data_IF_806746532862
#
_entry.id   IF_806746532862
#
_cell.length_a   1.000
_cell.length_b   1.000
_cell.length_c   1.000
_cell.angle_alpha   90.00
_cell.angle_beta   90.00
_cell.angle_gamma   90.00
#
_symmetry.space_group_name_H-M   'P 1'
#
loop_
_entity.id
_entity.type
_entity.pdbx_description
1 polymer ?
#
# COMPACT_ATOMS: atom_id res chain seq x y z
N UNK A 1 23.48 -4.52 39.43
CA UNK A 1 23.42 -5.26 38.15
C UNK A 1 21.71 -5.20 37.62
N UNK A 2 21.10 -4.13 36.93
CA UNK A 2 19.97 -4.20 36.17
C UNK A 2 19.83 -3.38 35.35
N UNK A 3 19.88 -3.61 33.87
CA UNK A 3 19.55 -2.97 33.00
C UNK A 3 19.60 -1.72 32.28
N UNK A 4 20.96 -1.14 32.18
CA UNK A 4 21.49 -0.27 31.19
C UNK A 4 21.93 -0.34 29.97
N UNK A 5 21.93 -1.76 29.79
CA UNK A 5 22.15 -2.59 28.03
C UNK A 5 21.08 -2.14 27.45
N UNK A 6 19.59 -1.84 27.10
CA UNK A 6 18.81 -2.09 26.09
C UNK A 6 18.37 -0.58 25.58
N UNK A 7 18.73 0.20 26.23
CA UNK A 7 18.33 1.54 25.02
C UNK A 7 19.39 1.95 24.19
N UNK A 8 20.57 1.99 23.73
CA UNK A 8 21.42 1.83 23.60
C UNK A 8 21.47 1.47 21.60
N UNK A 9 20.51 0.03 22.06
CA UNK A 9 20.30 -0.89 20.89
C UNK A 9 19.37 -0.07 19.32
N UNK A 10 18.92 1.15 19.65
CA UNK A 10 18.28 2.07 18.49
C UNK A 10 18.18 3.28 18.57
N UNK A 11 19.47 3.57 18.67
CA UNK A 11 20.15 5.16 18.94
C UNK A 11 19.24 6.26 19.52
N UNK A 12 18.36 5.76 20.53
CA UNK A 12 17.52 6.50 21.42
C UNK A 12 18.39 7.48 22.19
N UNK A 13 18.76 8.67 22.37
CA UNK A 13 19.55 8.92 23.77
C UNK A 13 18.41 9.79 24.58
N UNK A 14 18.63 9.81 26.22
CA UNK A 14 18.11 10.03 27.04
C UNK A 14 17.46 11.45 27.15
N UNK A 15 17.92 12.16 26.06
CA UNK A 15 17.78 13.71 26.37
C UNK A 15 16.47 13.82 24.96
N UNK A 16 15.84 13.01 24.05
CA UNK A 16 14.89 13.16 23.51
C UNK A 16 13.74 12.60 24.27
N UNK A 17 13.11 13.47 25.05
CA UNK A 17 12.20 13.68 26.08
C UNK A 17 10.77 13.23 24.80
N UNK A 18 10.87 12.07 24.70
CA UNK A 18 9.57 11.84 23.81
C UNK A 18 8.34 12.12 24.48
N UNK A 19 7.41 13.00 24.21
CA UNK A 19 6.22 13.11 24.55
C UNK A 19 5.43 11.94 24.67
N UNK A 20 5.15 11.44 26.21
CA UNK A 20 4.13 10.44 26.35
C UNK A 20 2.45 10.89 25.79
N UNK A 21 2.05 10.76 24.60
CA UNK A 21 0.73 11.49 24.00
C UNK A 21 0.08 10.53 23.33
N UNK A 22 -0.69 9.78 24.55
CA UNK A 22 -2.01 8.76 23.78
C UNK A 22 -2.42 9.60 22.42
N UNK A 23 -2.57 8.92 21.28
CA UNK A 23 -3.50 9.35 20.40
C UNK A 23 -4.36 10.11 20.55
N UNK A 24 -5.13 10.48 21.60
CA UNK A 24 -6.18 11.25 22.04
C UNK A 24 -5.48 12.95 21.60
N UNK A 25 -4.06 13.24 21.96
CA UNK A 25 -3.91 14.43 22.03
C UNK A 25 -3.08 15.10 21.04
N UNK A 26 -3.32 14.10 19.96
CA UNK A 26 -2.76 14.40 18.64
C UNK A 26 -3.86 15.48 18.07
N UNK A 27 -3.70 16.51 17.41
CA UNK A 27 -4.74 17.43 16.40
C UNK A 27 -4.12 16.73 14.99
N UNK A 28 -5.10 16.16 14.99
CA UNK A 28 -5.50 15.37 13.83
C UNK A 28 -5.63 16.07 12.58
N UNK A 29 -5.83 17.77 12.29
CA UNK A 29 -6.38 18.52 11.53
C UNK A 29 -4.68 19.64 11.51
N UNK A 30 -3.87 19.19 12.17
CA UNK A 30 -2.54 20.16 11.96
C UNK A 30 -1.84 19.00 11.10
N UNK A 31 -1.50 19.98 10.00
CA UNK A 31 -0.16 18.97 8.91
C UNK A 31 1.17 19.44 9.22
N UNK A 32 1.96 18.71 8.55
CA UNK A 32 3.34 19.57 8.51
C UNK A 32 3.37 18.72 7.06
N UNK A 33 3.16 19.27 5.92
CA UNK A 33 3.14 19.09 3.98
C UNK A 33 4.05 18.20 3.69
N UNK A 34 5.39 19.05 4.17
CA UNK A 34 6.46 19.10 3.88
C UNK A 34 6.94 18.06 3.89
N UNK A 35 7.07 17.00 5.30
CA UNK A 35 7.16 16.19 5.87
C UNK A 35 6.20 14.83 5.78
N UNK A 36 5.31 14.86 5.52
CA UNK A 36 3.80 14.00 5.45
C UNK A 36 2.83 14.64 4.43
N UNK A 37 2.03 13.88 3.64
CA UNK A 37 0.86 14.26 3.37
C UNK A 37 -0.01 12.89 2.90
N UNK A 38 -1.24 13.16 2.90
CA UNK A 38 -2.77 12.53 2.35
C UNK A 38 -3.69 13.58 1.80
N UNK A 39 -4.83 12.02 0.95
CA UNK A 39 -5.52 12.66 0.61
C UNK A 39 -6.22 11.73 0.06
N UNK A 40 -8.21 11.89 0.88
CA UNK A 40 -8.77 11.08 0.51
C UNK A 40 -10.04 11.90 -0.41
N UNK A 41 -10.17 11.35 -1.43
CA UNK A 41 -11.49 11.78 -2.43
C UNK A 41 -11.76 10.76 -2.98
N UNK A 42 -13.16 11.30 -4.21
CA UNK A 42 -13.63 10.58 -4.84
C UNK A 42 -13.48 10.72 -6.74
N UNK A 43 -13.54 9.77 -7.37
CA UNK A 43 -13.46 10.23 -8.51
C UNK A 43 -14.65 9.62 -9.28
N UNK A 44 -15.53 9.05 -8.66
CA UNK A 44 -16.59 8.91 -9.04
C UNK A 44 -17.58 10.45 -9.28
N UNK A 45 -18.26 9.97 -10.63
CA UNK A 45 -19.05 11.49 -11.04
C UNK A 45 -20.62 11.29 -10.14
N UNK A 46 -20.89 12.33 -10.56
CA UNK A 46 -21.92 13.34 -10.08
C UNK A 46 -23.07 12.86 -10.66
N UNK A 47 -24.27 12.51 -9.79
CA UNK A 47 -25.48 12.46 -10.04
C UNK A 47 -25.93 13.80 -10.14
N UNK A 48 -26.34 14.16 -11.93
CA UNK A 48 -26.52 15.19 -12.61
C UNK A 48 -27.66 16.14 -11.80
N UNK A 49 -28.72 15.28 -11.05
CA UNK A 49 -29.84 16.48 -10.41
C UNK A 49 -29.03 16.39 -8.76
N UNK A 50 -29.10 15.66 -8.17
CA UNK A 50 -28.48 15.95 -6.83
C UNK A 50 -27.12 16.30 -6.28
N UNK A 51 -26.24 16.04 -7.34
CA UNK A 51 -24.72 16.47 -7.07
C UNK A 51 -23.96 15.59 -5.98
N UNK A 52 -24.42 14.69 -6.00
CA UNK A 52 -24.10 13.61 -5.12
C UNK A 52 -23.45 12.84 -6.08
N UNK A 53 -21.78 12.47 -4.98
CA UNK A 53 -21.33 11.25 -5.65
C UNK A 53 -21.68 9.38 -5.96
N UNK A 54 -21.45 9.04 -6.68
CA UNK A 54 -21.76 8.14 -6.18
C UNK A 54 -20.50 7.45 -5.51
N UNK A 55 -20.85 6.25 -5.02
CA UNK A 55 -20.28 5.37 -4.08
C UNK A 55 -19.51 6.52 -2.77
N UNK A 56 -20.97 7.60 -2.32
CA UNK A 56 -21.16 8.48 -0.94
C UNK A 56 -21.56 7.27 -0.20
N UNK A 57 -20.73 7.79 0.91
CA UNK A 57 -19.50 8.47 1.62
C UNK A 57 -18.20 7.98 1.18
N UNK A 58 -16.97 8.47 1.09
CA UNK A 58 -16.15 8.24 0.96
C UNK A 58 -15.72 7.10 1.82
N UNK A 59 -15.19 6.28 1.16
CA UNK A 59 -14.75 5.05 2.57
C UNK A 59 -13.58 4.67 2.99
N UNK A 60 -12.59 5.22 1.92
CA UNK A 60 -10.98 5.26 2.05
C UNK A 60 -10.72 5.78 3.17
N UNK A 61 -10.03 5.46 3.70
CA UNK A 61 -9.44 6.22 4.89
C UNK A 61 -8.28 6.00 5.45
N UNK A 62 -7.24 7.06 5.75
CA UNK A 62 -6.01 6.94 5.98
C UNK A 62 -5.08 7.68 7.28
N UNK A 63 -4.31 7.48 7.95
CA UNK A 63 -3.48 7.87 8.89
C UNK A 63 -1.87 8.07 8.79
N UNK A 64 -1.34 9.00 9.53
CA UNK A 64 0.00 9.30 8.94
C UNK A 64 0.58 9.71 10.48
N UNK A 65 1.66 8.89 11.00
CA UNK A 65 2.61 9.51 12.34
C UNK A 65 3.97 9.71 11.64
N UNK A 66 4.23 11.02 11.34
CA UNK A 66 5.73 11.40 10.84
C UNK A 66 6.55 11.95 12.00
N UNK A 67 7.10 11.35 12.37
CA UNK A 67 8.65 11.57 13.28
C UNK A 67 9.90 11.79 13.10
N UNK A 68 10.57 12.27 14.10
CA UNK A 68 12.18 12.49 13.20
C UNK A 68 12.41 11.34 12.87
N UNK A 69 12.06 10.16 14.07
CA UNK A 69 12.99 9.23 13.53
C UNK A 69 11.73 7.55 13.35
N UNK A 70 10.73 7.94 13.22
CA UNK A 70 10.18 6.85 12.42
C UNK A 70 8.96 7.59 12.01
N UNK A 71 8.32 6.67 11.07
CA UNK A 71 6.86 6.98 10.31
C UNK A 71 5.83 6.16 10.53
N UNK A 72 4.89 5.90 11.07
CA UNK A 72 4.10 5.60 10.39
C UNK A 72 2.61 5.64 9.58
N UNK A 73 2.26 4.81 8.50
CA UNK A 73 1.51 5.03 7.23
C UNK A 73 0.83 4.12 7.50
N UNK A 74 -0.91 4.40 7.45
CA UNK A 74 -1.94 3.14 7.23
C UNK A 74 -2.81 3.82 6.06
N UNK A 75 -3.26 3.14 5.78
CA UNK A 75 -4.91 3.01 4.66
C UNK A 75 -5.22 2.10 4.73
N UNK A 76 -6.68 2.48 4.62
CA UNK A 76 -7.76 1.25 4.58
C UNK A 76 -8.89 1.56 3.59
N UNK A 77 -9.08 0.98 2.45
CA UNK A 77 -10.15 0.95 1.41
C UNK A 77 -11.45 0.23 1.83
N UNK A 78 -12.74 1.06 2.33
CA UNK A 78 -13.95 0.25 2.91
C UNK A 78 -14.68 -0.84 0.98
N UNK A 79 -14.20 -1.65 1.43
CA UNK A 79 -14.84 -2.67 0.34
C UNK A 79 -16.33 -2.43 0.16
N UNK A 80 -16.63 -2.42 -1.12
CA UNK A 80 -17.76 -1.72 -1.86
C UNK A 80 -18.02 -0.33 -1.69
N UNK A 81 -19.24 0.22 -1.12
CA UNK A 81 -19.56 1.56 -0.70
C UNK A 81 -20.56 1.50 0.47
N UNK A 82 -20.74 2.58 1.25
CA UNK A 82 -21.30 2.93 2.43
C UNK A 82 -21.08 3.11 3.40
N UNK A 83 -22.05 3.34 4.29
CA UNK A 83 -21.68 4.07 6.22
C UNK A 83 -21.09 2.74 6.52
N UNK A 84 -21.32 1.34 6.40
CA UNK A 84 -20.75 0.06 7.18
C UNK A 84 -19.03 -0.12 6.26
N UNK A 85 -18.58 0.62 5.41
CA UNK A 85 -17.59 0.22 4.48
C UNK A 85 -16.89 1.53 5.08
N UNK A 86 -17.32 2.47 5.00
CA UNK A 86 -16.12 3.69 5.98
C UNK A 86 -16.69 3.28 7.42
N UNK A 87 -17.44 3.29 8.44
CA UNK A 87 -16.83 2.86 9.46
C UNK A 87 -15.47 1.88 9.52
N UNK A 88 -15.79 0.62 9.05
CA UNK A 88 -15.00 -0.06 9.20
C UNK A 88 -13.63 0.43 9.05
N UNK A 89 -13.29 1.16 7.80
CA UNK A 89 -12.39 1.77 7.59
C UNK A 89 -11.34 2.59 8.22
N UNK A 90 -12.54 3.33 8.89
CA UNK A 90 -11.99 4.20 10.05
C UNK A 90 -11.49 2.92 11.65
N UNK A 91 -12.66 2.08 12.02
CA UNK A 91 -12.34 1.26 13.13
C UNK A 91 -10.53 1.22 12.50
N UNK A 92 -10.14 0.66 11.36
CA UNK A 92 -9.20 -0.41 11.06
C UNK A 92 -8.09 0.42 10.89
N UNK A 93 -8.23 2.07 10.51
CA UNK A 93 -7.17 2.99 10.71
C UNK A 93 -6.54 3.08 12.19
N UNK A 94 -7.73 3.70 13.04
CA UNK A 94 -7.82 4.13 14.49
C UNK A 94 -7.46 2.40 15.34
N UNK A 95 -7.66 1.53 15.20
CA UNK A 95 -7.16 0.26 15.87
C UNK A 95 -5.48 -0.17 15.87
N UNK A 96 -5.17 0.11 14.43
CA UNK A 96 -3.75 -0.30 13.43
C UNK A 96 -2.78 1.11 14.40
N UNK A 97 -3.12 2.32 13.88
CA UNK A 97 -2.62 3.63 14.56
C UNK A 97 -2.57 3.68 16.27
N UNK A 98 -3.17 3.50 16.69
CA UNK A 98 -3.22 3.53 17.78
C UNK A 98 -2.58 2.27 19.18
N UNK A 99 -2.76 0.90 18.48
CA UNK A 99 -1.31 -0.30 18.60
C UNK A 99 -0.10 -0.31 18.02
N UNK A 100 0.01 0.16 17.26
CA UNK A 100 1.51 0.63 16.65
C UNK A 100 2.24 1.71 17.09
N UNK A 101 1.06 2.67 17.31
CA UNK A 101 2.02 4.60 18.06
C UNK A 101 2.25 3.62 19.06
N UNK A 102 1.79 3.12 20.21
CA UNK A 102 2.11 2.98 21.42
C UNK A 102 3.14 1.72 21.51
N UNK A 103 3.25 0.81 20.92
CA UNK A 103 4.22 -0.18 20.71
C UNK A 103 5.52 1.05 20.13
N UNK A 104 5.62 1.74 19.50
CA UNK A 104 7.04 2.81 19.35
C UNK A 104 6.77 3.38 20.47
N UNK A 105 6.04 4.35 20.88
CA UNK A 105 6.26 5.37 22.38
C UNK A 105 6.88 4.08 23.20
N UNK A 106 6.58 2.88 23.61
CA UNK A 106 7.24 1.95 24.49
C UNK A 106 8.47 1.93 23.77
N UNK A 107 9.14 1.84 22.92
CA UNK A 107 10.89 1.39 22.30
C UNK A 107 10.27 -0.37 22.49
N UNK A 108 9.56 -0.91 22.27
CA UNK A 108 9.22 -2.38 22.65
C UNK A 108 10.02 -3.10 21.57
N UNK A 109 10.82 -2.46 20.48
CA UNK A 109 11.32 -3.35 19.16
C UNK A 109 12.97 -3.18 19.35
N UNK A 110 13.33 -4.14 19.00
CA UNK A 110 15.00 -4.71 18.83
C UNK A 110 15.15 -5.22 17.76
N UNK A 111 14.03 -5.83 17.02
CA UNK A 111 14.67 -6.46 15.36
C UNK A 111 13.42 -6.09 14.86
N UNK A 112 13.31 -6.34 13.45
CA UNK A 112 12.16 -6.60 12.29
C UNK A 112 11.26 -7.27 13.01
N UNK A 113 11.42 -8.94 13.79
CA UNK A 113 10.98 -9.05 14.13
C UNK A 113 9.75 -8.86 14.98
N UNK A 114 10.39 -8.49 16.21
CA UNK A 114 9.26 -7.40 16.71
C UNK A 114 8.31 -6.20 15.81
N UNK A 115 9.28 -6.13 15.12
CA UNK A 115 8.24 -4.85 14.55
C UNK A 115 6.73 -5.46 13.18
N UNK A 116 7.48 -6.45 13.15
CA UNK A 116 6.12 -7.50 12.38
C UNK A 116 5.40 -8.07 13.36
N UNK A 117 5.20 -8.28 14.83
CA UNK A 117 4.50 -8.88 15.63
C UNK A 117 3.60 -8.16 16.27
N UNK A 118 4.22 -6.70 16.09
CA UNK A 118 3.54 -5.53 16.43
C UNK A 118 2.43 -5.17 15.10
N UNK A 119 2.76 -5.17 13.98
CA UNK A 119 2.37 -5.05 12.78
C UNK A 119 1.03 -6.09 12.70
N UNK A 120 1.51 -7.17 13.10
CA UNK A 120 0.37 -8.32 12.98
C UNK A 120 -1.13 -7.75 14.03
N UNK A 121 -0.15 -7.52 15.62
CA UNK A 121 -0.88 -6.69 15.93
C UNK A 121 -1.70 -5.49 16.25
N UNK A 122 -1.47 -4.79 15.01
CA UNK A 122 -2.14 -3.82 14.54
C UNK A 122 -3.29 -4.60 13.80
N UNK A 123 -3.48 -5.25 13.00
CA UNK A 123 -4.39 -6.08 12.30
C UNK A 123 -5.38 -6.56 13.31
N UNK A 124 -4.53 -7.07 14.28
CA UNK A 124 -5.92 -7.34 14.84
C UNK A 124 -6.70 -6.98 16.14
N UNK A 125 -6.01 -5.58 16.50
CA UNK A 125 -6.56 -4.25 16.74
C UNK A 125 -7.70 -3.82 15.88
N UNK A 126 -7.52 -3.60 14.86
CA UNK A 126 -8.32 -2.96 13.90
C UNK A 126 -9.21 -3.62 13.89
N UNK A 127 -9.01 -5.25 13.52
CA UNK A 127 -10.23 -6.04 13.50
C UNK A 127 -11.51 -6.07 14.49
N UNK A 128 -10.57 -6.47 15.93
CA UNK A 128 -11.09 -6.18 16.93
C UNK A 128 -12.33 -4.79 16.84
N UNK A 129 -12.01 -3.58 16.89
CA UNK A 129 -12.48 -2.51 16.62
C UNK A 129 -13.63 -2.44 15.22
N UNK A 130 -13.40 -2.53 14.38
CA UNK A 130 -14.51 -3.22 13.16
C UNK A 130 -15.43 -3.92 13.79
N UNK A 131 -15.15 -5.28 15.01
CA UNK A 131 -16.37 -5.59 15.33
C UNK A 131 -17.14 -4.89 16.36
N UNK A 132 -16.66 -4.34 16.95
CA UNK A 132 -16.77 -3.95 18.37
C UNK A 132 -17.68 -2.70 17.81
N UNK A 133 -17.82 -2.15 16.63
CA UNK A 133 -18.50 -0.33 16.39
C UNK A 133 -19.50 -1.46 15.65
N UNK A 134 -19.52 -2.13 14.95
CA UNK A 134 -20.39 -3.16 13.54
C UNK A 134 -19.83 -2.36 12.24
N UNK A 135 -18.64 -2.22 12.12
CA UNK A 135 -18.19 -2.12 10.81
C UNK A 135 -18.51 -2.97 9.79
N UNK A 136 -18.78 -3.10 8.29
CA UNK A 136 -18.11 -3.80 7.35
C UNK A 136 -17.28 -4.38 7.43
N UNK A 137 -16.98 -4.59 5.71
CA UNK A 137 -15.33 -4.98 5.32
C UNK A 137 -14.27 -3.83 4.42
N UNK A 138 -13.01 -4.18 4.95
CA UNK A 138 -12.00 -3.25 4.64
C UNK A 138 -10.67 -3.64 3.92
N UNK A 139 -10.01 -3.66 3.81
CA UNK A 139 -8.53 -3.45 3.23
C UNK A 139 -7.84 -3.01 4.49
N UNK A 140 -6.60 -3.23 4.77
CA UNK A 140 -5.48 -2.40 5.56
C UNK A 140 -3.90 -2.37 4.68
N UNK A 141 -3.68 -1.73 4.64
CA UNK A 141 -2.27 -1.60 4.61
C UNK A 141 -1.09 -0.77 5.29
N UNK A 142 -0.49 -1.08 6.24
CA UNK A 142 0.46 -0.63 7.50
C UNK A 142 1.69 -0.24 7.59
N UNK A 143 2.18 0.69 7.23
CA UNK A 143 4.03 0.77 6.93
C UNK A 143 4.16 1.29 8.14
N UNK A 144 5.58 1.00 8.92
CA UNK A 144 6.65 1.41 9.71
C UNK A 144 7.76 1.66 8.97
N UNK A 145 8.34 3.05 9.00
CA UNK A 145 9.46 3.42 8.78
C UNK A 145 10.49 3.76 10.07
N UNK A 146 11.64 2.58 10.21
CA UNK A 146 12.27 2.57 11.63
C UNK A 146 13.80 2.65 11.17
N UNK A 147 14.92 3.47 11.99
CA UNK A 147 16.39 3.39 11.79
C UNK A 147 16.68 2.27 11.88
N UNK A 148 17.89 1.71 11.16
CA UNK A 148 18.50 0.78 11.35
C UNK A 148 19.61 0.76 12.03
N UNK A 149 20.33 0.49 13.40
CA UNK A 149 20.86 0.79 13.87
C UNK A 149 22.28 0.53 13.13
N UNK A 150 23.18 1.63 13.39
CA UNK A 150 24.68 1.49 13.15
C UNK A 150 24.62 1.53 11.67
N UNK A 151 23.72 2.20 11.21
CA UNK A 151 23.80 2.51 9.66
C UNK A 151 22.56 3.90 9.44
N UNK A 152 23.19 4.32 8.30
CA UNK A 152 22.26 5.48 7.56
C UNK A 152 21.00 4.97 6.86
N UNK A 153 20.96 4.06 6.42
CA UNK A 153 19.62 3.55 6.50
C UNK A 153 18.57 3.59 7.11
N UNK A 154 17.29 3.27 6.93
CA UNK A 154 16.12 2.85 7.59
C UNK A 154 15.53 1.66 7.14
N UNK A 155 14.80 1.17 8.09
CA UNK A 155 13.81 0.25 7.31
C UNK A 155 12.72 -0.09 7.04
N UNK A 156 11.63 -0.14 6.27
CA UNK A 156 10.50 -0.05 5.93
C UNK A 156 9.72 -1.32 6.11
N UNK A 157 8.91 -1.86 7.26
CA UNK A 157 8.40 -2.74 7.60
C UNK A 157 7.10 -2.63 6.96
N UNK A 158 6.59 -3.82 6.13
CA UNK A 158 5.03 -3.09 5.55
C UNK A 158 4.09 -4.41 6.06
N UNK A 159 2.82 -4.39 6.54
CA UNK A 159 2.03 -5.29 6.38
C UNK A 159 0.50 -4.54 6.09
N UNK A 160 0.31 -6.16 5.11
CA UNK A 160 -0.98 -5.57 4.30
C UNK A 160 -2.25 -6.68 3.76
N UNK A 161 -3.41 -6.59 4.05
CA UNK A 161 -4.44 -7.53 3.71
C UNK A 161 -5.22 -6.70 2.68
N UNK A 162 -5.95 -6.90 1.73
CA UNK A 162 -6.23 -6.30 0.32
C UNK A 162 -5.39 -6.20 -0.83
N UNK A 163 -6.20 -4.91 -1.61
CA UNK A 163 -5.25 -4.51 -2.77
C UNK A 163 -4.55 -3.05 -3.01
N UNK A 164 -4.93 -2.48 -1.50
CA UNK A 164 -3.91 -1.27 -1.22
C UNK A 164 -2.37 -1.49 -1.72
N UNK A 165 -1.54 -1.05 -2.53
CA UNK A 165 -0.50 -1.02 -2.49
C UNK A 165 0.44 -0.03 -1.61
N UNK A 166 1.87 -0.57 -1.17
CA UNK A 166 2.77 0.12 -0.93
C UNK A 166 4.26 0.85 -2.04
N UNK A 167 4.82 1.31 -1.97
CA UNK A 167 5.78 1.69 -2.80
C UNK A 167 6.65 2.96 -2.04
N UNK A 168 7.79 2.65 -2.98
CA UNK A 168 9.16 3.70 -2.86
C UNK A 168 9.55 3.92 -3.75
N UNK A 169 9.52 5.40 -3.84
CA UNK A 169 10.28 6.45 -4.94
C UNK A 169 11.65 6.96 -4.31
N UNK A 170 12.79 6.32 -5.38
CA UNK A 170 13.77 6.86 -5.06
C UNK A 170 14.18 8.02 -6.53
N UNK A 171 14.64 9.22 -6.75
CA UNK A 171 15.13 9.63 -7.85
C UNK A 171 15.86 9.11 -8.93
N UNK A 172 17.01 7.70 -8.42
CA UNK A 172 17.84 6.91 -8.97
C UNK A 172 17.54 6.08 -9.61
N UNK A 173 16.35 5.19 -8.76
CA UNK A 173 15.91 4.24 -8.75
C UNK A 173 14.83 3.87 -9.51
N UNK A 174 14.07 5.08 -10.12
CA UNK A 174 12.89 5.11 -9.60
C UNK A 174 11.43 4.32 -9.11
N UNK A 175 10.21 4.27 -9.32
CA UNK A 175 9.16 3.39 -8.22
C UNK A 175 9.29 2.17 -8.42
N UNK A 176 9.43 1.26 -6.91
CA UNK A 176 9.19 0.12 -7.03
C UNK A 176 8.35 -0.42 -5.62
N UNK A 177 7.28 -1.23 -6.05
CA UNK A 177 6.53 -1.70 -4.65
C UNK A 177 7.34 -2.74 -3.86
N UNK A 178 6.18 -2.64 -2.85
CA UNK A 178 6.56 -3.46 -1.53
C UNK A 178 6.01 -4.35 -1.43
N UNK A 179 4.64 -4.11 -1.68
CA UNK A 179 3.46 -4.91 -1.57
C UNK A 179 3.03 -6.36 -2.75
N UNK A 180 4.24 -6.53 -3.21
CA UNK A 180 4.25 -7.12 -4.50
C UNK A 180 3.82 -8.80 -4.30
N UNK A 181 3.93 -9.30 -3.19
CA UNK A 181 3.45 -10.39 -2.54
C UNK A 181 2.04 -10.79 -2.58
N UNK A 182 1.58 -9.88 -2.17
CA UNK A 182 -0.21 -9.59 -2.09
C UNK A 182 -1.05 -9.92 -3.10
N UNK A 183 -1.03 -9.96 -4.35
CA UNK A 183 -1.27 -10.34 -5.43
C UNK A 183 -0.39 -10.98 -6.88
N UNK A 184 -0.93 -11.83 -7.72
CA UNK A 184 -0.33 -12.20 -8.75
C UNK A 184 0.13 -11.12 -9.95
N UNK A 185 1.26 -10.94 -10.69
CA UNK A 185 1.48 -10.26 -11.49
C UNK A 185 1.44 -10.46 -12.87
N UNK A 186 1.09 -11.72 -12.81
CA UNK A 186 1.11 -12.59 -14.16
C UNK A 186 -0.22 -12.69 -14.19
N UNK A 187 -1.60 -12.86 -14.12
CA UNK A 187 -3.11 -12.86 -13.67
C UNK A 187 -3.45 -11.53 -13.68
N UNK A 188 -4.70 -11.71 -14.81
CA UNK A 188 -5.61 -10.68 -14.77
C UNK A 188 -6.45 -10.77 -13.33
N UNK A 189 -6.13 -9.62 -12.81
CA UNK A 189 -7.09 -9.00 -11.68
C UNK A 189 -8.37 -8.78 -11.57
N UNK A 190 -9.36 -9.36 -10.58
CA UNK A 190 -10.69 -9.18 -10.79
C UNK A 190 -10.71 -7.68 -9.55
N UNK A 191 -11.14 -6.13 -10.36
CA UNK A 191 -11.05 -5.56 -9.48
C UNK A 191 -12.81 -5.11 -8.36
N UNK A 192 -13.14 -6.56 -8.63
CA UNK A 192 -13.84 -6.72 -7.40
C UNK A 192 -13.74 -7.56 -6.25
N UNK A 193 -12.72 -7.85 -6.38
CA UNK A 193 -12.38 -9.04 -5.19
C UNK A 193 -10.47 -8.08 -5.18
N UNK A 194 -10.86 -7.83 -3.72
CA UNK A 194 -9.59 -7.04 -3.01
C UNK A 194 -8.34 -8.19 -2.66
N UNK A 195 -8.88 -9.55 -2.72
CA UNK A 195 -8.31 -10.82 -2.06
C UNK A 195 -8.18 -10.88 -0.77
N UNK A 196 -8.29 -10.14 0.09
CA UNK A 196 -8.62 -10.38 1.31
C UNK A 196 -9.10 -8.77 1.81
N UNK A 197 -10.14 -9.27 3.46
CA UNK A 197 -10.47 -7.78 3.42
C UNK A 197 -10.40 -7.94 5.99
N UNK A 198 -10.18 -7.49 6.36
CA UNK A 198 -10.41 -7.18 7.68
C UNK A 198 -12.12 -6.88 8.19
N UNK A 199 -12.69 -7.33 8.75
CA UNK A 199 -14.68 -7.53 9.64
C UNK A 199 -15.10 -8.63 9.23
N UNK A 200 -15.82 -8.78 9.55
CA UNK A 200 -16.57 -9.98 9.23
C UNK A 200 -17.13 -10.73 8.27
N UNK A 201 -16.42 -11.37 7.65
CA UNK A 201 -16.88 -11.71 6.51
C UNK A 201 -17.52 -12.85 6.58
N UNK A 202 -17.58 -13.79 7.31
CA UNK A 202 -18.53 -14.95 7.81
C UNK A 202 -19.24 -14.52 9.43
N UNK A 203 -19.62 -13.08 9.48
CA UNK A 203 -19.68 -12.88 10.22
C UNK A 203 -18.85 -12.93 11.72
N UNK A 204 -17.97 -13.22 11.73
CA UNK A 204 -16.85 -12.92 12.81
C UNK A 204 -15.58 -12.56 12.04
N UNK A 205 -14.99 -13.46 11.27
CA UNK A 205 -13.78 -13.59 11.05
C UNK A 205 -13.11 -12.76 9.99
N UNK A 206 -12.34 -12.35 9.79
CA UNK A 206 -11.25 -11.74 8.48
C UNK A 206 -11.07 -12.63 7.22
N UNK A 207 -11.27 -12.19 6.54
CA UNK A 207 -10.83 -12.98 4.70
C UNK A 207 -9.14 -12.39 4.82
N UNK A 208 -7.70 -13.80 5.08
CA UNK A 208 -6.89 -13.14 5.16
C UNK A 208 -5.62 -14.04 4.31
N UNK A 209 -6.06 -14.24 2.71
CA UNK A 209 -5.53 -15.03 2.12
C UNK A 209 -4.34 -14.63 1.34
N UNK A 210 -4.52 -13.11 1.20
CA UNK A 210 -3.25 -12.48 0.48
C UNK A 210 -2.75 -11.01 1.62
N UNK A 211 -3.06 -12.10 3.16
CA UNK A 211 -2.09 -10.99 4.12
C UNK A 211 -0.46 -11.29 4.00
N UNK A 212 0.45 -10.44 3.62
CA UNK A 212 1.36 -10.07 3.51
C UNK A 212 2.12 -9.41 4.53
N UNK A 213 3.50 -9.90 4.74
CA UNK A 213 4.78 -8.80 5.79
C UNK A 213 5.40 -8.80 4.79
N UNK A 214 5.72 -7.72 4.43
CA UNK A 214 7.60 -7.50 3.44
C UNK A 214 8.11 -6.24 4.34
N UNK A 215 9.07 -6.04 4.03
CA UNK A 215 10.81 -5.33 4.43
C UNK A 215 11.56 -4.76 2.89
N UNK A 216 11.79 -3.76 3.22
CA UNK A 216 12.78 -3.34 2.61
C UNK A 216 13.74 -1.94 2.72
N UNK A 217 15.02 -2.03 3.01
CA UNK A 217 16.05 -0.29 2.84
C UNK A 217 14.94 0.69 2.13
N UNK A 218 15.40 1.61 3.16
CA UNK A 218 15.06 2.87 2.29
C UNK A 218 16.22 4.18 2.91
N UNK A 219 16.57 5.10 1.91
CA UNK A 219 17.38 6.12 2.23
C UNK A 219 17.19 7.48 2.49
N UNK A 220 17.61 8.52 3.38
CA UNK A 220 17.14 9.66 2.89
C UNK A 220 16.70 10.45 1.90
N UNK A 221 15.49 10.90 1.65
CA UNK A 221 15.19 11.59 0.43
C UNK A 221 14.34 10.86 0.03
N UNK A 222 14.05 9.46 -0.05
CA UNK A 222 12.96 8.24 -0.44
C UNK A 222 11.72 8.68 -0.17
N UNK A 223 10.64 9.04 -1.22
CA UNK A 223 9.49 9.35 -0.85
C UNK A 223 8.77 7.59 -0.66
N UNK A 224 8.30 7.33 0.46
CA UNK A 224 7.49 6.59 0.50
C UNK A 224 6.38 6.74 0.68
N UNK A 225 5.09 5.98 -0.08
CA UNK A 225 3.68 6.30 -0.59
C UNK A 225 2.49 4.96 -0.09
N UNK A 226 0.97 4.98 0.22
CA UNK A 226 0.62 3.92 -0.10
C UNK A 226 -0.80 4.64 -1.02
N UNK A 227 -1.20 3.62 -1.86
CA UNK A 227 -2.80 4.00 -2.55
C UNK A 227 -3.49 3.25 -2.20
N UNK A 228 -4.95 3.37 -2.36
CA UNK A 228 -5.90 2.77 -2.31
C UNK A 228 -5.96 2.42 -4.13
N UNK A 229 -6.83 1.22 -4.25
CA UNK A 229 -6.78 0.61 -5.91
C UNK A 229 -7.23 1.87 -6.54
N UNK A 230 -7.87 2.84 -6.20
CA UNK A 230 -8.23 4.26 -6.86
C UNK A 230 -7.48 4.99 -7.68
N UNK A 231 -6.18 4.84 -7.28
CA UNK A 231 -4.93 5.37 -7.68
C UNK A 231 -4.16 3.98 -8.18
N UNK A 232 -4.36 3.07 -7.79
CA UNK A 232 -2.94 2.23 -8.29
C UNK A 232 -3.52 1.51 -9.92
N UNK A 233 -4.61 1.44 -9.90
CA UNK A 233 -5.24 0.49 -10.68
C UNK A 233 -5.47 1.79 -12.29
N UNK A 234 -5.36 2.93 -11.92
CA UNK A 234 -5.32 3.76 -12.93
C UNK A 234 -4.05 3.78 -13.94
N UNK A 235 -2.69 2.46 -13.41
CA UNK A 235 -1.27 2.99 -13.84
C UNK A 235 -0.73 1.66 -14.32
N UNK A 236 -1.94 0.78 -14.03
CA UNK A 236 -1.76 -0.88 -14.06
C UNK A 236 -2.19 -1.11 -15.70
N UNK A 237 -1.44 -1.26 -16.26
CA UNK A 237 -1.40 -2.13 -17.71
C UNK A 237 -2.46 -2.99 -18.29
N UNK A 238 -2.67 -3.61 -17.19
CA UNK A 238 -4.19 -4.59 -17.72
C UNK A 238 -5.10 -3.92 -17.37
N UNK A 239 -5.29 -3.23 -15.96
CA UNK A 239 -6.61 -2.70 -15.68
C UNK A 239 -6.79 -1.19 -16.55
N UNK A 240 -5.80 -0.16 -17.04
CA UNK A 240 -6.10 0.55 -17.79
C UNK A 240 -6.42 0.39 -18.96
N UNK A 241 -6.56 -0.43 -19.45
CA UNK A 241 -6.59 -1.19 -21.00
C UNK A 241 -6.61 0.33 -21.93
N UNK A 242 -5.59 0.84 -22.13
CA UNK A 242 -5.00 1.52 -22.70
C UNK A 242 -5.93 1.10 -24.18
N UNK A 243 -6.23 2.16 -24.71
CA UNK A 243 -6.96 1.91 -25.98
C UNK A 243 -5.79 2.41 -26.97
N UNK A 244 -5.25 0.67 -27.84
CA UNK A 244 -4.36 0.98 -28.57
C UNK A 244 -5.47 1.02 -29.99
N UNK A 245 -4.86 2.11 -30.64
CA UNK A 245 -5.78 2.24 -31.75
C UNK A 245 -5.11 1.41 -32.91
N UNK A 246 -5.84 0.63 -33.19
CA UNK A 246 -5.62 -0.69 -34.47
C UNK A 246 -5.19 -0.13 -35.07
N UNK A 247 -4.22 0.22 -35.43
CA UNK A 247 -3.32 0.21 -37.01
C UNK A 247 -4.19 -0.19 -37.94
N UNK A 248 -4.37 -0.03 -38.77
CA UNK A 248 -5.24 -0.31 -39.87
C UNK A 248 -4.42 -1.61 -40.40
N UNK A 249 -4.45 -3.06 -40.60
CA UNK A 249 -3.59 -3.87 -41.02
C UNK A 249 -3.68 -3.91 -42.72
N UNK A 250 -2.48 -2.93 -42.86
CA UNK A 250 -2.39 -2.82 -44.49
C UNK A 250 -2.28 -4.63 -45.12
N UNK A 251 -3.16 -5.33 -45.70
CA UNK A 251 -3.23 -6.52 -46.34
C UNK A 251 -2.01 -6.51 -47.43
N UNK A 252 -1.32 -7.16 -46.94
CA UNK A 252 -0.41 -7.33 -47.79
C UNK A 252 -0.78 -8.67 -48.50
N UNK A 253 -1.65 -8.80 -49.34
CA UNK A 253 -1.81 -9.65 -50.26
C UNK A 253 -0.43 -10.23 -50.95
N UNK A 254 -0.13 -11.19 -50.42
CA UNK A 254 0.83 -12.12 -51.60
C UNK A 254 0.75 -13.72 -51.34
N UNK A 255 -0.05 -13.99 -52.59
CA UNK A 255 0.13 -15.66 -53.16
C UNK A 255 0.79 -16.88 -51.81
N UNK A 256 -0.04 -17.86 -51.65
CA UNK A 256 0.12 -19.44 -51.86
C UNK A 256 0.92 -20.11 -52.88
N UNK A 257 2.02 -20.53 -52.37
CA UNK A 257 2.13 -21.95 -52.45
C UNK A 257 2.63 -23.23 -51.14
N UNK A 258 1.95 -24.09 -51.23
CA UNK A 258 2.31 -25.08 -50.34
C UNK A 258 2.87 -26.04 -50.43
N UNK A 259 2.86 -27.09 -49.08
CA UNK A 259 4.42 -28.38 -49.19
C UNK A 259 5.84 -28.01 -48.35
N UNK A 260 5.95 -29.07 -47.26
CA UNK A 260 5.40 -30.25 -46.20
C UNK A 260 6.56 -30.34 -45.37
N UNK A 261 5.43 -31.32 -44.51
CA UNK A 261 6.28 -32.07 -43.67
C UNK A 261 7.25 -31.84 -42.55
N UNK A 262 7.05 -32.62 -41.37
CA UNK A 262 7.73 -33.15 -39.90
C UNK A 262 9.25 -32.95 -39.91
N UNK A 263 10.00 -32.49 -38.48
CA UNK A 263 10.20 -33.34 -37.38
C UNK A 263 10.53 -32.67 -36.61
N UNK A 264 10.65 -33.13 -35.20
CA UNK A 264 11.18 -33.54 -34.04
C UNK A 264 12.71 -32.27 -33.84
N UNK A 265 13.06 -31.72 -32.84
CA UNK A 265 14.06 -31.95 -31.81
C UNK A 265 13.84 -31.23 -30.56
N UNK A 266 14.30 -32.00 -29.26
CA UNK A 266 14.35 -31.33 -28.16
C UNK A 266 15.67 -30.60 -28.24
N UNK A 267 16.10 -29.52 -27.11
CA UNK A 267 17.11 -29.61 -26.56
C UNK A 267 17.00 -29.15 -24.95
N UNK A 268 17.44 -30.14 -23.83
CA UNK A 268 17.72 -29.49 -21.83
C UNK A 268 18.60 -27.84 -21.84
N UNK A 269 17.63 -27.40 -20.84
CA UNK A 269 18.09 -26.99 -20.27
C UNK A 269 18.26 -26.79 -18.63
N UNK A 270 19.91 -26.83 -18.07
CA UNK A 270 20.53 -26.57 -16.96
C UNK A 270 20.59 -25.22 -16.44
N UNK A 271 20.58 -25.64 -14.97
CA UNK A 271 21.24 -24.37 -14.16
C UNK A 271 20.24 -23.03 -14.08
N UNK A 272 19.92 -22.59 -12.97
CA UNK A 272 19.94 -21.61 -12.10
C UNK A 272 20.79 -20.71 -12.58
N UNK A 273 20.02 -19.33 -13.04
CA UNK A 273 20.82 -17.80 -12.93
C UNK A 273 19.40 -17.22 -12.34
N UNK A 274 19.14 -16.40 -11.07
CA UNK A 274 18.73 -15.25 -10.86
C UNK A 274 18.23 -14.06 -11.70
N UNK A 275 17.06 -13.89 -12.42
CA UNK A 275 17.07 -13.01 -13.50
C UNK A 275 17.32 -11.52 -12.75
N UNK A 276 17.93 -10.46 -13.12
CA UNK A 276 18.00 -9.20 -12.69
C UNK A 276 16.74 -8.52 -13.85
N UNK A 277 15.69 -7.98 -13.42
CA UNK A 277 14.60 -6.78 -13.94
C UNK A 277 15.75 -6.01 -14.65
N UNK A 278 15.08 -5.67 -16.52
CA UNK A 278 16.19 -4.50 -17.08
C UNK A 278 15.11 -3.58 -16.75
N UNK A 279 15.55 -2.28 -16.50
CA UNK A 279 15.43 -0.93 -16.44
C UNK A 279 14.65 -0.47 -17.88
N UNK A 280 13.48 0.23 -17.72
CA UNK A 280 12.98 0.56 -18.74
C UNK A 280 13.11 2.76 -19.16
N UNK A 281 13.56 3.39 -19.59
CA UNK A 281 13.55 4.57 -19.39
C UNK A 281 12.04 5.52 -19.85
N UNK A 282 11.50 6.11 -18.50
CA UNK A 282 10.64 7.29 -18.86
C UNK A 282 10.51 8.10 -20.17
N UNK A 283 10.19 8.18 -21.42
CA UNK A 283 10.01 9.23 -22.21
C UNK A 283 8.76 8.87 -22.82
N UNK A 284 7.06 9.45 -22.53
CA UNK A 284 6.31 10.12 -23.01
C UNK A 284 5.29 11.30 -22.59
N UNK A 285 4.77 12.18 -22.74
CA UNK A 285 3.95 12.75 -22.13
C UNK A 285 2.56 12.30 -23.16
N UNK A 286 1.96 11.71 -22.68
CA UNK A 286 0.31 11.55 -23.11
C UNK A 286 -0.81 12.24 -21.97
N UNK A 287 -1.59 12.81 -23.53
CA UNK A 287 -2.93 13.34 -22.92
C UNK A 287 -3.90 12.67 -23.31
N UNK A 288 -4.83 12.46 -22.37
CA UNK A 288 -5.88 11.27 -22.05
C UNK A 288 -7.48 12.31 -22.01
N UNK A 289 -8.27 11.49 -23.08
CA UNK A 289 -9.27 11.92 -22.88
C UNK A 289 -10.32 10.60 -22.81
N UNK A 290 -11.15 10.85 -21.51
CA UNK A 290 -11.75 10.25 -20.55
C UNK A 290 -13.52 9.42 -21.31
N UNK A 291 -13.16 8.12 -21.57
CA UNK A 291 -14.01 7.05 -21.52
C UNK A 291 -14.59 6.85 -20.45
N UNK A 292 -16.31 6.44 -20.39
CA UNK A 292 -16.65 6.60 -19.20
C UNK A 292 -16.73 4.99 -18.83
N UNK A 293 -16.10 4.84 -17.50
CA UNK A 293 -15.69 3.71 -16.28
C UNK A 293 -16.08 3.99 -15.24
N UNK A 294 -16.99 3.55 -14.60
CA UNK A 294 -16.94 4.14 -12.97
C UNK A 294 -15.34 3.66 -12.53
N UNK A 295 -15.34 5.07 -11.83
CA UNK A 295 -13.96 4.89 -11.09
C UNK A 295 -13.92 5.57 -9.89
N UNK A 296 -12.69 4.53 -9.00
CA UNK A 296 -12.89 4.47 -7.58
C UNK A 296 -12.87 6.19 -6.51
N UNK A 297 -13.04 5.36 -4.85
CA UNK A 297 -13.19 6.18 -4.00
C UNK A 297 -11.27 6.40 -4.37
N UNK A 298 -10.29 7.39 -3.77
CA UNK A 298 -9.34 7.35 -4.23
C UNK A 298 -8.35 7.67 -2.32
N UNK A 299 -7.40 7.00 -2.57
CA UNK A 299 -6.49 7.48 -0.83
C UNK A 299 -5.53 7.60 -2.01
N UNK A 300 -4.60 8.69 -1.43
CA UNK A 300 -3.40 8.39 -1.69
C UNK A 300 -2.45 8.94 -0.31
N UNK A 301 -1.44 8.43 0.26
CA UNK A 301 -0.56 8.94 1.35
C UNK A 301 0.57 9.11 1.30
N UNK A 302 1.86 9.85 1.46
CA UNK A 302 3.51 9.77 1.46
C UNK A 302 3.70 10.44 2.91
N UNK A 303 4.44 9.38 2.85
CA UNK A 303 6.06 9.88 3.39
C UNK A 303 6.77 10.70 3.01
N UNK A 304 8.02 11.61 3.15
CA UNK A 304 9.48 11.74 2.79
C UNK A 304 10.22 11.18 4.44
N UNK A 305 11.29 10.37 3.93
CA UNK A 305 11.96 9.74 4.87
C UNK A 305 13.07 10.71 5.41
N UNK A 306 12.88 11.80 6.17
CA UNK A 306 14.02 12.66 6.75
C UNK A 306 14.91 12.22 7.70
N UNK A 307 16.25 11.87 7.77
CA UNK A 307 17.20 11.68 8.57
C UNK A 307 17.42 12.85 9.49
N UNK A 308 18.27 12.39 10.51
CA UNK A 308 18.76 13.06 11.57
C UNK A 308 20.25 13.64 11.41
#
# INVERSE_FOLDING_TARGET
MTNSCSLEALGFTQTDLLPGTSTNNFNWKSWDEEKAYGLSTSLYEKHPVTGTNAGTPIADVFGIIARDNNCILALADGVNWGEGARLAARCAIRGAIDHLNSAVEKNNFENTTDVFHSLLGAFHAAHALILQEGGALTTLCVALVAPVRNSESSVLCVCNVGDSLCFVFNPLYGVREVTLASHDIGLNRDMRDAGGALGPVDGRNPQLHNLTCSMTFVEEGDLVFITSDGVSDNFDPVVGKFCVIKRLDTEKENFRVPLDHKTSSQPRMGTNAFHKTKSVPATSSCAISLSSTLLPNVALLHCRVSML
#
